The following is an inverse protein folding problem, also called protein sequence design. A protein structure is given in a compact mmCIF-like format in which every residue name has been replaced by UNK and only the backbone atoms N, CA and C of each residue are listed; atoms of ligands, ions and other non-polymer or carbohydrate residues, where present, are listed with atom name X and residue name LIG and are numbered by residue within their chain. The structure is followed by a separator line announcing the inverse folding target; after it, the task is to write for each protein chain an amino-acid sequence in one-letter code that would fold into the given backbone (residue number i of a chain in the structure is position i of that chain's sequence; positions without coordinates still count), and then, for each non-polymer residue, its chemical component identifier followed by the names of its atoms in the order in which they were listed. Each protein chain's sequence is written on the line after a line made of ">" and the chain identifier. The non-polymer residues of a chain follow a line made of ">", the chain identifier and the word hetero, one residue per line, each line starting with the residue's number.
data_IF_151025946594
#
_entry.id   IF_151025946594
#
_cell.length_a   1.000
_cell.length_b   1.000
_cell.length_c   1.000
_cell.angle_alpha   90.00
_cell.angle_beta   90.00
_cell.angle_gamma   90.00
#
_symmetry.space_group_name_H-M   'P 1'
#
loop_
_entity.id
_entity.type
_entity.pdbx_description
1 polymer ?
#
# COMPACT_ATOMS: atom_id res chain seq x y z
N UNK A 1 -9.85 -4.35 8.73
CA UNK A 1 -8.58 -4.77 8.96
C UNK A 1 -7.30 -4.19 8.58
N UNK A 2 -5.96 -4.32 9.36
CA UNK A 2 -4.81 -3.82 8.54
C UNK A 2 -3.68 -5.26 8.17
N UNK A 3 -2.85 -5.50 7.75
CA UNK A 3 -1.86 -6.04 7.91
C UNK A 3 -0.52 -5.95 7.18
N UNK A 4 0.54 -6.26 8.33
CA UNK A 4 1.68 -5.62 7.39
C UNK A 4 2.73 -6.91 6.41
N UNK A 5 2.53 -6.51 5.46
CA UNK A 5 2.72 -7.04 4.16
C UNK A 5 4.44 -7.41 4.07
N UNK A 6 5.01 -6.49 3.91
CA UNK A 6 6.67 -6.31 3.77
C UNK A 6 7.18 -5.09 4.39
N UNK A 7 8.61 -5.29 4.68
CA UNK A 7 9.50 -4.37 4.41
C UNK A 7 10.19 -3.86 4.17
N UNK A 8 10.80 -2.99 3.46
CA UNK A 8 12.01 -2.70 2.60
C UNK A 8 12.92 -1.67 3.11
N UNK A 9 14.03 -2.03 3.43
CA UNK A 9 15.59 -0.66 3.52
C UNK A 9 15.85 -0.03 2.28
N UNK A 10 15.71 1.06 2.31
CA UNK A 10 16.24 1.85 0.90
C UNK A 10 17.35 2.67 1.80
N UNK A 11 18.58 3.04 1.06
CA UNK A 11 19.30 4.03 0.88
C UNK A 11 19.42 5.84 0.70
N UNK A 12 18.82 6.18 1.17
CA UNK A 12 18.31 7.56 0.88
C UNK A 12 19.62 8.45 -0.05
N UNK A 13 19.96 9.56 -1.04
CA UNK A 13 20.40 9.88 -1.29
C UNK A 13 21.57 10.66 -0.73
N UNK A 14 20.90 11.01 0.61
CA UNK A 14 21.68 11.26 1.97
C UNK A 14 22.97 10.76 2.59
N UNK A 15 22.68 8.80 2.10
CA UNK A 15 23.25 8.18 3.25
C UNK A 15 22.37 7.86 4.50
N UNK A 16 20.96 8.44 4.48
CA UNK A 16 20.45 7.50 5.45
C UNK A 16 19.53 6.63 5.17
N UNK A 17 19.47 5.36 6.17
CA UNK A 17 19.01 4.00 5.72
C UNK A 17 17.33 4.42 6.26
N UNK A 18 16.08 4.77 5.04
CA UNK A 18 14.73 5.35 5.14
C UNK A 18 14.06 3.26 4.99
N UNK A 19 13.50 3.56 5.86
CA UNK A 19 12.81 1.60 6.16
C UNK A 19 11.07 2.13 5.72
N UNK A 20 10.96 1.54 4.64
CA UNK A 20 9.53 1.34 4.32
C UNK A 20 8.64 0.42 4.83
N UNK A 21 7.46 0.51 5.57
CA UNK A 21 6.53 -0.32 5.83
C UNK A 21 5.28 -0.40 4.69
N UNK A 22 5.13 -1.66 4.40
CA UNK A 22 3.73 -1.87 3.50
C UNK A 22 2.91 -2.46 4.22
N UNK A 23 1.73 -1.79 4.29
CA UNK A 23 0.15 -2.61 4.81
C UNK A 23 -0.67 -2.62 4.17
N UNK A 24 -1.35 -3.81 3.80
CA UNK A 24 -2.65 -4.19 3.10
C UNK A 24 -3.99 -3.56 4.25
N UNK A 25 -4.37 -2.99 3.80
CA UNK A 25 -5.88 -2.57 4.52
C UNK A 25 -7.23 -3.09 3.50
N UNK A 26 -7.71 -4.09 4.57
CA UNK A 26 -9.13 -4.78 4.51
C UNK A 26 -10.20 -3.89 4.55
N UNK A 27 -10.99 -3.67 4.20
CA UNK A 27 -12.44 -2.56 4.35
C UNK A 27 -13.69 -3.99 4.06
N UNK A 28 -14.67 -3.67 4.69
CA UNK A 28 -15.78 -4.71 4.58
C UNK A 28 -16.63 -3.42 4.63
N UNK A 29 -17.37 -3.45 3.11
CA UNK A 29 -18.38 -2.51 2.97
C UNK A 29 -19.52 -3.21 3.12
N UNK A 30 -21.07 -3.20 3.64
CA UNK A 30 -21.98 -3.66 3.81
C UNK A 30 -23.38 -3.14 2.93
N UNK A 31 -22.69 -3.21 1.31
CA UNK A 31 -23.79 -3.04 0.63
C UNK A 31 -24.91 -3.86 0.04
N UNK A 32 -25.75 -3.73 1.10
CA UNK A 32 -27.33 -4.35 1.25
C UNK A 32 -27.53 -5.57 0.33
N UNK A 33 -26.60 -6.44 -0.34
CA UNK A 33 -26.66 -8.33 -0.29
C UNK A 33 -25.85 -8.76 -0.77
N UNK A 34 -24.40 -8.27 -0.82
CA UNK A 34 -23.14 -8.85 -1.26
C UNK A 34 -21.85 -8.53 -0.16
N UNK A 35 -21.18 -8.98 0.55
CA UNK A 35 -20.23 -9.29 1.16
C UNK A 35 -18.59 -8.66 0.57
N UNK A 36 -18.84 -7.53 -0.13
CA UNK A 36 -17.43 -7.42 -0.43
C UNK A 36 -16.28 -6.61 -0.09
N UNK A 37 -15.32 -7.21 0.10
CA UNK A 37 -13.51 -6.85 0.84
C UNK A 37 -13.42 -5.82 -0.26
N UNK A 38 -13.02 -4.81 0.38
CA UNK A 38 -12.58 -3.28 0.00
C UNK A 38 -11.07 -3.42 0.59
N UNK A 39 -9.98 -3.54 -0.28
CA UNK A 39 -8.51 -3.12 -0.35
C UNK A 39 -8.01 -2.34 -0.76
N UNK A 40 -6.96 -2.38 -0.20
CA UNK A 40 -6.35 -0.75 0.22
C UNK A 40 -4.72 -1.15 0.46
N UNK A 41 -4.05 0.14 0.41
CA UNK A 41 -2.63 -0.10 0.56
C UNK A 41 -1.95 1.42 1.35
N UNK A 42 -1.52 1.37 2.61
CA UNK A 42 -0.62 1.86 3.33
C UNK A 42 0.51 1.84 3.38
N UNK A 43 1.35 3.04 2.77
CA UNK A 43 2.63 3.09 3.20
C UNK A 43 3.42 3.95 3.79
N UNK A 44 4.11 3.39 4.99
CA UNK A 44 4.47 4.30 5.82
C UNK A 44 6.57 4.19 6.13
N UNK A 45 6.77 5.25 6.73
CA UNK A 45 8.47 5.80 6.52
C UNK A 45 8.05 5.63 7.78
N UNK A 46 9.79 5.00 8.03
CA UNK A 46 10.34 4.71 9.62
C UNK A 46 10.85 6.24 9.96
N UNK A 47 10.43 7.56 10.35
CA UNK A 47 10.54 8.65 10.84
C UNK A 47 10.46 9.39 9.57
N UNK A 48 9.08 9.45 9.02
CA UNK A 48 9.28 10.16 7.96
C UNK A 48 7.52 10.21 7.45
N UNK A 49 6.60 10.35 6.25
CA UNK A 49 5.76 10.73 5.83
C UNK A 49 4.89 9.18 6.18
N UNK A 50 3.47 9.15 5.88
CA UNK A 50 3.00 7.85 5.93
C UNK A 50 1.62 8.48 5.21
N UNK A 51 1.24 7.30 3.83
CA UNK A 51 -0.55 7.32 2.92
C UNK A 51 -0.52 6.14 3.06
N UNK A 52 -1.92 6.08 3.24
CA UNK A 52 -2.87 5.38 3.33
C UNK A 52 -4.25 5.61 2.46
N UNK A 53 -4.13 4.85 1.22
CA UNK A 53 -5.25 4.36 0.42
C UNK A 53 -6.20 3.36 0.08
N UNK A 54 -7.71 3.82 0.77
CA UNK A 54 -8.38 2.65 1.10
C UNK A 54 -9.32 1.92 -0.26
N UNK A 55 -10.00 1.53 -0.23
CA UNK A 55 -11.09 1.20 -1.31
C UNK A 55 -10.05 1.10 -2.61
N UNK A 56 -8.89 0.65 -2.59
CA UNK A 56 -8.65 1.10 -4.67
C UNK A 56 -9.05 -0.22 -4.96
N UNK A 57 -9.10 -1.33 -4.77
CA UNK A 57 -9.95 -2.85 -5.53
C UNK A 57 -10.54 -3.97 -4.53
N UNK A 58 -11.74 -4.19 -5.23
CA UNK A 58 -11.91 -5.29 -4.79
C UNK A 58 -11.82 -6.73 -4.83
N UNK A 59 -11.14 -6.81 -5.87
CA UNK A 59 -9.93 -7.94 -5.97
C UNK A 59 -9.08 -8.63 -5.02
N UNK A 60 -8.63 -9.42 -4.44
CA UNK A 60 -7.77 -9.62 -3.83
C UNK A 60 -6.44 -10.21 -4.39
N UNK A 61 -6.52 -10.58 -5.91
CA UNK A 61 -5.11 -10.91 -6.94
C UNK A 61 -4.85 -9.58 -7.31
N UNK A 62 -5.46 -8.53 -7.61
CA UNK A 62 -4.95 -7.06 -8.07
C UNK A 62 -4.38 -6.15 -7.03
N UNK A 63 -4.89 -6.66 -5.58
CA UNK A 63 -4.10 -5.78 -4.32
C UNK A 63 -2.83 -6.50 -4.44
N UNK A 64 -2.55 -7.90 -4.46
CA UNK A 64 -1.39 -8.52 -4.53
C UNK A 64 -0.32 -8.21 -5.60
N UNK A 65 -0.78 -8.29 -6.81
CA UNK A 65 0.53 -7.68 -7.89
C UNK A 65 0.25 -5.95 -7.99
N UNK A 66 -0.31 -5.18 -7.05
CA UNK A 66 -0.18 -4.23 -7.11
C UNK A 66 0.88 -3.59 -5.53
N UNK A 67 0.46 -4.71 -4.77
CA UNK A 67 1.72 -4.60 -3.39
C UNK A 67 2.87 -5.15 -3.67
N UNK A 68 2.98 -6.53 -4.96
CA UNK A 68 4.26 -6.78 -5.14
C UNK A 68 4.95 -5.84 -6.05
N UNK A 69 4.62 -5.25 -7.17
CA UNK A 69 4.52 -4.05 -7.76
C UNK A 69 5.09 -2.72 -6.74
N UNK A 70 4.99 -2.50 -5.94
CA UNK A 70 5.00 -1.07 -4.88
C UNK A 70 6.64 -1.58 -3.75
N UNK A 71 6.48 -3.12 -3.47
CA UNK A 71 7.99 -3.83 -3.18
C UNK A 71 9.29 -3.26 -3.58
N UNK A 72 9.18 -4.32 -5.14
CA UNK A 72 9.78 -4.16 -5.86
C UNK A 72 10.38 -2.96 -6.09
N UNK A 73 9.49 -2.38 -6.73
CA UNK A 73 10.31 -0.95 -6.91
C UNK A 73 10.11 -0.10 -5.78
N UNK A 74 10.18 -0.56 -4.44
CA UNK A 74 10.35 0.32 -3.41
C UNK A 74 9.71 1.53 -3.33
N UNK A 75 8.33 1.66 -3.69
CA UNK A 75 7.65 3.17 -3.57
C UNK A 75 7.27 3.58 -2.48
N UNK A 76 7.75 4.69 -2.07
CA UNK A 76 7.90 5.77 -1.06
C UNK A 76 6.03 5.83 -0.83
N UNK A 77 5.51 6.48 0.44
CA UNK A 77 4.60 7.35 0.40
C UNK A 77 4.35 8.07 -0.64
N UNK A 78 4.76 9.05 -0.64
CA UNK A 78 4.82 10.36 -1.47
C UNK A 78 4.48 9.30 -3.53
N UNK A 79 4.99 8.53 -3.68
CA UNK A 79 4.81 8.03 -4.82
C UNK A 79 3.20 6.81 -4.51
N UNK A 80 3.11 6.74 -3.65
CA UNK A 80 1.96 5.82 -3.38
C UNK A 80 0.64 5.99 -4.13
N UNK A 81 0.25 7.63 -4.46
CA UNK A 81 -1.16 7.91 -5.02
C UNK A 81 -1.05 8.05 -6.40
N UNK A 82 0.62 8.40 -7.16
CA UNK A 82 0.58 8.20 -8.34
C UNK A 82 0.49 6.78 -8.74
N UNK A 83 1.34 5.85 -8.44
CA UNK A 83 1.44 4.60 -8.91
C UNK A 83 0.03 4.07 -8.52
N UNK A 84 -0.84 4.13 -7.35
CA UNK A 84 -2.30 4.04 -7.59
C UNK A 84 -3.15 4.64 -8.76
N UNK A 85 -3.03 5.57 -8.83
CA UNK A 85 -3.63 6.30 -9.90
C UNK A 85 -3.48 5.70 -11.42
N UNK A 86 -2.30 5.49 -12.01
CA UNK A 86 -1.85 5.06 -13.23
C UNK A 86 -1.72 3.22 -13.00
N UNK A 87 -2.10 2.78 -11.91
CA UNK A 87 -2.79 1.23 -12.17
C UNK A 87 -4.18 1.30 -12.01
N UNK A 88 -5.17 1.99 -11.85
CA UNK A 88 -6.34 1.96 -11.69
C UNK A 88 -7.39 2.30 -13.17
#
# INVERSE_FOLDING_TARGET
>A
MELEIATRQCLDQTGVCRRFHYFLTIGYEETSRIFCESYGVRISEEGGDETKISAITTSASRIDELLTLLVDNRVGPTGLSDVVADWL
#
